data_IF_503108399834
#
_entry.id   IF_503108399834
#
_cell.length_a   1.000
_cell.length_b   1.000
_cell.length_c   1.000
_cell.angle_alpha   90.00
_cell.angle_beta   90.00
_cell.angle_gamma   90.00
#
_symmetry.space_group_name_H-M   'P 1'
#
loop_
_entity.id
_entity.type
_entity.pdbx_description
1 polymer ?
#
# COMPACT_ATOMS: atom_id res chain seq x y z
N UNK A 1 19.78 3.47 10.13
CA UNK A 1 18.55 3.15 9.43
C UNK A 1 19.37 3.33 7.97
N UNK A 2 19.71 1.94 6.87
CA UNK A 2 20.08 1.93 5.75
C UNK A 2 19.00 1.85 4.95
N UNK A 3 18.87 2.88 3.63
CA UNK A 3 17.63 2.64 2.54
C UNK A 3 18.60 1.02 2.24
N UNK A 4 17.53 0.12 1.59
CA UNK A 4 17.61 -1.10 1.23
C UNK A 4 18.06 -1.24 -0.72
N UNK A 5 16.32 -0.85 -0.92
CA UNK A 5 16.03 -0.33 -2.21
C UNK A 5 15.31 0.39 -2.61
N UNK A 6 15.05 1.70 -3.29
CA UNK A 6 14.42 2.15 -4.08
C UNK A 6 13.73 1.93 -5.48
N UNK A 7 12.50 1.84 -5.76
CA UNK A 7 12.36 1.68 -7.82
C UNK A 7 11.58 2.92 -7.23
N UNK A 8 11.24 3.50 -8.60
CA UNK A 8 10.58 4.72 -9.16
C UNK A 8 9.04 3.56 -9.74
N UNK A 9 8.36 4.17 -9.01
CA UNK A 9 6.77 3.48 -9.90
C UNK A 9 5.76 4.74 -10.52
N UNK A 10 6.02 4.70 -11.78
CA UNK A 10 5.14 5.37 -12.53
C UNK A 10 3.38 5.04 -11.85
N UNK A 11 2.82 5.63 -11.34
CA UNK A 11 1.23 6.39 -10.99
C UNK A 11 0.61 6.26 -12.38
N UNK A 12 0.22 5.12 -12.79
CA UNK A 12 -0.66 5.31 -13.78
C UNK A 12 -2.53 5.52 -13.36
N UNK A 13 -2.85 6.28 -13.89
CA UNK A 13 -3.93 7.61 -13.15
C UNK A 13 -5.31 7.07 -13.11
N UNK A 14 -5.75 7.07 -11.71
CA UNK A 14 -7.30 7.15 -11.62
C UNK A 14 -8.04 8.13 -10.89
N UNK A 15 -8.96 8.93 -11.74
CA UNK A 15 -9.63 10.38 -11.12
C UNK A 15 -10.26 9.96 -9.96
N UNK A 16 -10.21 9.30 -9.20
CA UNK A 16 -10.33 9.36 -7.73
C UNK A 16 -9.32 8.76 -6.87
N UNK A 17 -8.25 9.08 -6.62
CA UNK A 17 -7.35 7.86 -5.60
C UNK A 17 -7.68 8.58 -4.53
N UNK A 18 -7.68 7.35 -3.22
CA UNK A 18 -7.41 7.04 -2.29
C UNK A 18 -7.02 7.71 -1.43
N UNK A 19 -7.57 8.70 -0.49
CA UNK A 19 -6.04 9.08 0.45
C UNK A 19 -5.92 8.45 1.33
N UNK A 20 -4.70 7.63 0.73
CA UNK A 20 -3.98 6.83 2.02
C UNK A 20 -3.26 7.22 3.11
N UNK A 21 -3.38 7.54 4.32
CA UNK A 21 -2.59 8.40 5.46
C UNK A 21 -1.78 7.24 6.23
N UNK A 22 -1.60 5.97 5.91
CA UNK A 22 -0.97 5.00 6.72
C UNK A 22 -0.88 3.63 6.29
N UNK A 23 0.02 3.01 6.32
CA UNK A 23 0.75 1.76 5.93
C UNK A 23 1.01 0.78 6.98
N UNK A 24 0.53 -0.63 6.74
CA UNK A 24 1.34 -1.22 8.24
C UNK A 24 1.09 -2.83 7.25
N UNK A 25 2.16 -3.94 7.65
CA UNK A 25 1.87 -5.32 7.24
C UNK A 25 1.32 -5.87 8.50
N UNK A 26 0.07 -6.69 8.09
CA UNK A 26 -0.17 -7.75 9.09
C UNK A 26 0.62 -8.84 9.70
N UNK A 27 0.60 -9.42 10.61
CA UNK A 27 1.81 -10.59 11.40
C UNK A 27 1.76 -11.89 9.80
N UNK A 28 0.89 -12.16 9.29
CA UNK A 28 1.01 -13.27 8.20
C UNK A 28 1.17 -12.66 6.69
N UNK A 29 1.93 -10.95 6.60
CA UNK A 29 2.27 -10.56 5.79
C UNK A 29 1.69 -9.71 4.59
N UNK A 30 0.44 -9.62 4.90
CA UNK A 30 -0.75 -9.00 3.88
C UNK A 30 -0.69 -7.13 4.35
N UNK A 31 -0.67 -6.40 3.27
CA UNK A 31 -0.63 -5.04 3.38
C UNK A 31 -1.79 -4.35 3.81
N UNK A 32 -2.04 -3.74 4.78
CA UNK A 32 -2.85 -3.10 5.04
C UNK A 32 -2.68 -1.37 4.66
N UNK A 33 -3.53 -0.62 3.96
CA UNK A 33 -3.83 0.55 3.85
C UNK A 33 -4.84 1.25 4.34
N UNK A 34 -4.51 2.89 5.36
CA UNK A 34 -5.61 3.56 6.03
C UNK A 34 -6.01 4.23 4.95
N UNK A 35 -7.23 4.42 4.54
CA UNK A 35 -8.07 5.87 4.29
C UNK A 35 -9.22 6.64 4.90
N UNK A 36 -8.49 7.47 6.03
CA UNK A 36 -9.17 8.32 7.06
C UNK A 36 -10.81 9.05 6.49
N UNK A 37 -10.28 9.61 5.07
CA UNK A 37 -11.63 9.97 4.56
C UNK A 37 -13.04 9.35 4.78
N UNK A 38 -12.94 8.00 4.27
CA UNK A 38 -14.35 7.32 3.94
C UNK A 38 -13.61 6.10 5.33
N UNK A 39 -12.98 6.81 6.75
CA UNK A 39 -12.77 5.59 7.61
C UNK A 39 -12.97 3.63 7.11
N UNK A 40 -11.91 3.14 6.42
CA UNK A 40 -12.14 2.39 6.34
C UNK A 40 -10.78 1.86 6.42
N UNK A 41 -10.21 0.30 6.57
CA UNK A 41 -9.16 -0.03 6.19
C UNK A 41 -9.13 -1.03 5.23
N UNK A 42 -8.25 -1.07 4.18
CA UNK A 42 -8.38 -1.86 2.74
C UNK A 42 -7.07 -2.66 3.32
N UNK A 43 -7.75 -3.96 2.64
CA UNK A 43 -6.37 -5.15 3.09
C UNK A 43 -6.27 -5.77 1.48
N UNK A 44 -5.28 -6.17 1.41
CA UNK A 44 -4.35 -6.19 -0.35
C UNK A 44 -3.83 -7.70 0.53
N UNK A 45 -3.96 -8.73 -0.23
CA UNK A 45 -3.37 -9.69 0.01
C UNK A 45 -2.50 -10.41 -1.42
N UNK A 46 -1.72 -9.33 -1.63
CA UNK A 46 -0.56 -9.93 -2.90
C UNK A 46 0.43 -10.81 -2.50
N UNK A 47 -0.04 -12.55 -1.86
CA UNK A 47 1.08 -13.32 -2.72
C UNK A 47 1.57 -12.59 -3.87
N UNK A 48 2.47 -11.96 -3.35
CA UNK A 48 3.42 -10.93 -4.38
C UNK A 48 4.13 -11.81 -5.58
N UNK A 49 3.38 -11.84 -6.84
CA UNK A 49 4.37 -12.30 -7.91
C UNK A 49 5.53 -12.13 -7.53
N UNK A 50 6.69 -13.07 -6.86
CA UNK A 50 7.94 -12.45 -7.41
C UNK A 50 8.22 -12.17 -9.12
N UNK A 51 7.99 -11.02 -9.33
CA UNK A 51 8.94 -10.72 -10.43
C UNK A 51 9.50 -11.68 -11.33
#
# INVERSE_FOLDING_TARGET
>A
MELLVSVDIKQTGHDKEPFLTGLDFLPDGRLVAVDNEKNIYIIMDDRLKRL
#
